data_IF_474391649454
#
_entry.id   IF_474391649454
#
_cell.length_a   1.000
_cell.length_b   1.000
_cell.length_c   1.000
_cell.angle_alpha   90.00
_cell.angle_beta   90.00
_cell.angle_gamma   90.00
#
_symmetry.space_group_name_H-M   'P 1'
#
loop_
_entity.id
_entity.type
_entity.pdbx_description
1 polymer ?
#
# COMPACT_ATOMS: atom_id res chain seq x y z
N UNK A 1 -16.83 27.80 16.39
CA UNK A 1 -15.39 26.77 16.36
C UNK A 1 -15.16 25.55 16.78
N UNK A 2 -16.32 25.11 17.10
CA UNK A 2 -16.65 23.66 17.83
C UNK A 2 -17.41 22.24 16.61
N UNK A 3 -18.23 22.87 15.52
CA UNK A 3 -18.16 22.08 14.90
C UNK A 3 -17.42 20.63 14.18
N UNK A 4 -16.15 21.28 13.82
CA UNK A 4 -15.42 20.55 13.46
C UNK A 4 -14.14 19.43 14.06
N UNK A 5 -14.59 19.50 15.03
CA UNK A 5 -14.54 18.54 16.46
C UNK A 5 -14.45 17.20 16.45
N UNK A 6 -16.31 17.11 15.64
CA UNK A 6 -16.94 16.06 15.53
C UNK A 6 -16.33 14.82 14.16
N UNK A 7 -16.00 15.83 12.96
CA UNK A 7 -15.12 15.16 11.76
C UNK A 7 -13.75 14.58 12.12
N UNK A 8 -13.36 15.46 13.17
CA UNK A 8 -11.41 15.13 12.90
C UNK A 8 -11.43 13.50 13.07
N UNK A 9 -10.26 12.91 12.52
CA UNK A 9 -10.02 11.58 13.18
C UNK A 9 -8.23 12.16 13.57
N UNK A 10 -7.65 12.61 13.05
CA UNK A 10 -6.13 12.81 13.07
C UNK A 10 -5.84 14.30 12.71
N UNK A 11 -5.18 15.09 13.34
CA UNK A 11 -4.10 15.88 12.46
C UNK A 11 -2.60 16.04 13.66
N UNK A 12 -1.89 16.22 12.47
CA UNK A 12 -0.28 16.22 12.68
C UNK A 12 -0.49 17.56 12.23
N UNK A 13 1.02 18.63 13.34
CA UNK A 13 1.20 19.67 13.08
C UNK A 13 2.54 19.91 12.93
N UNK A 14 3.76 20.00 12.18
CA UNK A 14 4.75 20.18 12.27
C UNK A 14 6.08 18.97 13.12
N UNK A 15 5.22 17.87 12.68
CA UNK A 15 5.49 16.38 13.25
C UNK A 15 6.69 15.72 12.92
N UNK A 16 7.71 15.79 13.38
CA UNK A 16 9.37 14.86 13.81
C UNK A 16 8.83 13.71 14.41
N UNK A 17 9.37 12.71 13.84
CA UNK A 17 9.88 11.46 14.77
C UNK A 17 10.68 10.36 14.11
N UNK A 18 12.06 9.67 15.09
CA UNK A 18 12.88 9.09 14.78
C UNK A 18 13.19 8.23 15.92
N UNK A 19 14.14 7.18 15.42
CA UNK A 19 14.55 6.21 16.12
C UNK A 19 16.16 6.26 16.58
N UNK A 20 16.84 6.56 17.39
CA UNK A 20 18.17 6.92 17.28
C UNK A 20 18.83 7.99 16.43
N UNK A 21 19.88 7.50 15.12
CA UNK A 21 19.90 8.72 14.27
C UNK A 21 18.93 8.80 13.50
N UNK A 22 18.52 8.07 13.30
CA UNK A 22 17.45 7.53 12.29
C UNK A 22 16.09 8.38 12.19
N UNK A 23 15.85 9.35 11.21
CA UNK A 23 14.90 9.85 10.96
C UNK A 23 13.79 9.58 10.29
N UNK A 24 12.96 8.83 10.92
CA UNK A 24 11.26 8.10 9.54
C UNK A 24 10.68 9.82 9.30
N UNK A 25 10.21 10.54 9.85
CA UNK A 25 9.15 11.94 9.36
C UNK A 25 9.98 12.87 10.02
N UNK A 26 9.93 13.74 8.88
CA UNK A 26 10.35 15.32 9.15
C UNK A 26 9.54 16.17 8.81
N UNK A 27 9.35 16.89 9.96
CA UNK A 27 8.27 17.90 9.87
C UNK A 27 6.84 17.85 8.92
N UNK A 28 6.21 16.88 9.15
CA UNK A 28 4.90 16.39 8.70
C UNK A 28 3.84 17.10 8.78
N UNK A 29 2.68 17.66 8.11
CA UNK A 29 1.85 18.18 8.74
C UNK A 29 0.32 17.76 7.59
N UNK A 30 -0.89 16.84 8.58
CA UNK A 30 -1.76 16.87 7.99
C UNK A 30 -3.31 16.69 8.71
N UNK A 31 -4.13 17.13 8.13
CA UNK A 31 -5.37 16.44 8.70
C UNK A 31 -6.29 15.46 7.90
N UNK A 32 -6.96 14.21 8.52
CA UNK A 32 -7.53 12.92 8.45
C UNK A 32 -8.88 13.29 8.95
N UNK A 33 -9.93 13.49 8.03
CA UNK A 33 -11.19 13.18 8.41
C UNK A 33 -12.00 12.29 8.67
N UNK A 34 -13.53 12.24 9.26
CA UNK A 34 -14.34 10.89 9.22
C UNK A 34 -14.56 10.59 7.85
N UNK A 35 -14.51 8.84 7.24
CA UNK A 35 -14.98 9.18 5.71
C UNK A 35 -13.89 9.12 5.28
N UNK A 36 -12.54 9.60 5.47
CA UNK A 36 -11.28 9.78 4.62
C UNK A 36 -10.67 8.11 4.23
N UNK A 37 -9.83 7.83 3.41
CA UNK A 37 -9.57 6.85 2.62
C UNK A 37 -8.36 7.18 2.32
N UNK A 38 -7.30 6.80 3.33
CA UNK A 38 -5.60 6.99 3.27
C UNK A 38 -4.51 5.78 3.10
N UNK A 39 -4.22 5.94 1.83
CA UNK A 39 -3.42 4.60 1.44
C UNK A 39 -1.69 5.07 2.01
N UNK A 40 -1.04 4.44 2.35
CA UNK A 40 -0.16 4.68 2.80
C UNK A 40 1.09 3.90 1.91
N UNK A 41 1.97 4.54 1.10
CA UNK A 41 2.54 3.98 0.64
C UNK A 41 4.13 4.58 0.66
N UNK A 42 4.80 3.52 0.40
CA UNK A 42 6.49 3.60 0.74
C UNK A 42 7.59 2.32 0.69
N UNK A 43 8.43 1.95 0.83
CA UNK A 43 9.41 0.77 1.12
C UNK A 43 8.76 0.26 2.81
N UNK A 44 8.97 -1.01 2.62
CA UNK A 44 8.88 -1.76 3.91
C UNK A 44 10.60 -1.33 4.97
N UNK A 45 10.01 -0.81 6.29
CA UNK A 45 10.56 0.35 7.40
C UNK A 45 10.63 1.09 7.13
N UNK A 46 10.30 1.72 6.05
CA UNK A 46 10.26 3.56 6.23
C UNK A 46 9.88 4.41 7.20
N UNK A 47 8.65 3.54 8.08
CA UNK A 47 8.31 4.60 9.04
C UNK A 47 6.49 4.28 8.75
N UNK A 48 5.55 3.50 7.84
CA UNK A 48 4.46 3.42 7.79
C UNK A 48 3.80 3.26 9.15
N UNK A 49 4.23 2.00 9.41
CA UNK A 49 3.67 1.84 10.99
C UNK A 49 3.72 2.58 11.95
N UNK A 50 4.64 3.15 11.52
CA UNK A 50 4.95 4.57 12.80
C UNK A 50 4.43 5.79 12.79
N UNK A 51 3.94 6.09 11.28
CA UNK A 51 3.13 6.81 11.37
C UNK A 51 1.02 6.69 11.59
N UNK A 52 0.92 5.41 11.60
CA UNK A 52 -0.08 5.15 12.08
C UNK A 52 -0.12 4.86 13.45
N UNK A 53 1.04 4.78 14.37
CA UNK A 53 0.75 5.02 15.81
C UNK A 53 0.96 5.93 15.89
N UNK A 54 1.15 7.05 15.48
CA UNK A 54 1.58 8.61 15.69
C UNK A 54 -0.27 8.78 15.54
N UNK A 55 -0.81 8.71 14.24
CA UNK A 55 -2.10 8.84 14.42
C UNK A 55 -3.34 8.36 14.88
N UNK A 56 -2.87 7.22 15.34
CA UNK A 56 -3.87 6.53 16.71
C UNK A 56 -3.47 6.75 18.19
N UNK A 57 -2.14 7.78 17.94
CA UNK A 57 -2.18 8.48 19.29
C UNK A 57 -0.97 7.16 20.70
N UNK A 58 -0.72 5.80 19.68
CA UNK A 58 -0.16 5.11 20.47
C UNK A 58 1.13 5.37 20.58
N UNK A 59 1.93 6.47 19.72
CA UNK A 59 3.56 7.32 19.82
C UNK A 59 3.01 8.59 19.54
N UNK A 60 4.23 9.01 20.95
CA UNK A 60 4.20 10.76 20.50
C UNK A 60 5.22 10.85 19.46
N UNK A 61 5.15 12.12 19.52
CA UNK A 61 5.78 12.70 18.24
C UNK A 61 7.16 13.22 19.25
N UNK A 62 8.21 13.37 18.09
CA UNK A 62 9.63 14.11 19.02
C UNK A 62 9.50 15.62 19.10
N UNK A 63 9.07 16.21 17.93
CA UNK A 63 8.45 17.23 17.51
C UNK A 63 7.32 17.62 17.21
N UNK A 64 6.55 18.63 17.27
CA UNK A 64 5.30 19.11 16.64
C UNK A 64 4.04 18.64 17.58
N UNK A 65 3.00 18.66 17.20
CA UNK A 65 1.65 18.00 17.74
C UNK A 65 1.13 17.15 17.03
N UNK A 66 0.34 16.56 18.22
CA UNK A 66 -0.78 15.14 17.44
C UNK A 66 -1.66 15.57 18.08
N UNK A 67 -2.63 15.97 17.50
CA UNK A 67 -4.57 16.07 17.48
C UNK A 67 -5.41 15.15 17.68
N UNK A 68 -5.89 14.43 18.05
CA UNK A 68 -6.67 12.96 17.93
C UNK A 68 -7.78 13.77 17.83
N UNK A 69 -9.09 13.21 17.23
CA UNK A 69 -10.63 12.83 17.37
C UNK A 69 -11.00 12.41 18.04
N UNK A 70 -12.06 12.75 18.58
CA UNK A 70 -13.00 12.30 19.90
C UNK A 70 -13.85 10.62 19.40
N UNK A 71 -13.75 10.04 20.29
CA UNK A 71 -14.96 8.62 19.99
C UNK A 71 -14.25 7.74 19.04
N UNK A 72 -13.24 7.89 18.84
CA UNK A 72 -12.32 7.01 18.14
C UNK A 72 -12.54 5.29 18.69
N UNK A 73 -13.50 4.65 17.63
CA UNK A 73 -13.03 2.95 18.15
C UNK A 73 -12.29 2.20 16.86
N UNK A 74 -11.06 2.09 17.03
CA UNK A 74 -10.10 1.68 16.26
C UNK A 74 -10.24 -0.05 15.79
N UNK A 75 -9.99 -0.88 14.66
CA UNK A 75 -10.28 -2.41 14.32
C UNK A 75 -8.82 -2.23 13.39
N UNK A 76 -7.94 -3.06 14.14
CA UNK A 76 -6.79 -3.11 13.17
C UNK A 76 -7.56 -4.61 12.49
N UNK A 77 -6.94 -5.33 11.56
CA UNK A 77 -6.88 -6.40 10.83
C UNK A 77 -5.98 -7.20 11.04
N UNK A 78 -4.87 -6.64 11.10
CA UNK A 78 -3.50 -7.69 11.27
C UNK A 78 -3.78 -8.59 12.83
N UNK A 79 -3.79 -7.98 13.78
CA UNK A 79 -4.32 -8.00 15.17
C UNK A 79 -5.19 -9.36 15.26
N UNK A 80 -6.40 -9.50 14.10
CA UNK A 80 -7.50 -10.81 14.51
C UNK A 80 -7.30 -12.08 13.82
N UNK A 81 -5.96 -12.20 13.16
CA UNK A 81 -5.38 -13.29 12.84
C UNK A 81 -5.31 -14.43 14.33
N UNK A 82 -5.17 -13.38 15.33
CA UNK A 82 -5.11 -13.73 16.50
C UNK A 82 -6.27 -15.39 16.61
N UNK A 83 -5.99 -16.41 16.86
CA UNK A 83 -6.48 -17.51 16.67
C UNK A 83 -8.06 -17.66 17.21
N UNK A 84 -8.76 -17.81 15.85
CA UNK A 84 -10.15 -18.53 16.19
C UNK A 84 -10.39 -19.64 16.57
N UNK A 85 -11.31 -19.57 17.85
CA UNK A 85 -11.67 -20.92 18.31
C UNK A 85 -11.99 -22.07 17.50
N UNK A 86 -11.21 -23.29 17.44
CA UNK A 86 -11.25 -24.38 16.29
C UNK A 86 -12.75 -25.24 16.87
N UNK A 87 -12.94 -25.17 17.67
CA UNK A 87 -14.19 -25.80 18.42
C UNK A 87 -15.61 -25.08 18.42
N UNK A 88 -15.45 -23.65 18.71
CA UNK A 88 -16.55 -22.69 18.38
C UNK A 88 -17.38 -22.52 16.70
N UNK A 89 -18.19 -22.16 16.36
CA UNK A 89 -19.53 -22.61 15.61
C UNK A 89 -19.01 -21.16 14.53
N UNK A 90 -19.22 -21.42 13.63
CA UNK A 90 -19.09 -19.52 12.87
C UNK A 90 -19.81 -18.44 13.41
N UNK A 91 -20.88 -18.83 13.45
CA UNK A 91 -21.95 -18.17 14.30
C UNK A 91 -21.43 -17.28 15.16
N UNK A 92 -20.81 -18.09 16.42
CA UNK A 92 -20.39 -17.81 17.92
C UNK A 92 -19.59 -16.94 17.83
N UNK A 93 -18.74 -17.60 16.98
CA UNK A 93 -17.25 -16.21 16.76
C UNK A 93 -17.57 -14.78 16.33
N UNK A 94 -18.16 -14.88 15.36
CA UNK A 94 -19.27 -13.26 15.12
C UNK A 94 -19.38 -12.54 16.00
N UNK A 95 -20.32 -13.17 16.84
CA UNK A 95 -21.23 -12.03 17.91
C UNK A 95 -21.38 -13.74 19.30
N UNK A 96 -20.38 -14.09 19.83
CA UNK A 96 -21.22 -15.12 20.76
C UNK A 96 -21.84 -14.97 21.93
N UNK A 97 -22.35 -15.65 21.99
CA UNK A 97 -23.90 -15.58 23.08
C UNK A 97 -25.20 -14.61 22.39
N UNK A 98 -25.19 -14.00 21.12
CA UNK A 98 -26.51 -13.18 19.98
C UNK A 98 -26.63 -13.80 18.95
N UNK A 99 -27.82 -13.87 18.58
CA UNK A 99 -28.28 -13.90 17.28
C UNK A 99 -28.39 -13.09 16.00
N UNK A 100 -27.81 -11.66 16.61
CA UNK A 100 -28.06 -10.45 15.98
C UNK A 100 -26.51 -10.21 15.79
N UNK A 101 -26.44 -9.27 14.92
CA UNK A 101 -24.93 -8.17 14.99
C UNK A 101 -25.55 -6.74 14.39
N UNK A 102 -25.16 -5.63 15.27
CA UNK A 102 -25.72 -4.24 14.89
C UNK A 102 -24.61 -3.53 14.29
N UNK A 103 -25.20 -3.41 12.68
CA UNK A 103 -23.86 -3.03 11.58
C UNK A 103 -24.33 -1.73 11.16
N UNK A 104 -23.78 -0.53 11.33
CA UNK A 104 -24.57 0.90 10.86
C UNK A 104 -26.04 1.59 11.79
N UNK A 105 -26.08 0.96 12.58
CA UNK A 105 -27.40 0.95 13.60
C UNK A 105 -28.59 0.19 12.73
N UNK A 106 -28.46 -0.96 11.83
CA UNK A 106 -28.92 -1.97 11.68
C UNK A 106 -28.75 -3.22 12.29
N UNK A 107 -30.06 -3.77 12.77
CA UNK A 107 -30.13 -5.20 13.31
C UNK A 107 -30.23 -6.21 12.18
N UNK A 108 -29.31 -7.07 11.77
CA UNK A 108 -29.52 -8.30 11.10
C UNK A 108 -29.04 -9.49 12.03
N UNK A 109 -29.63 -10.54 11.50
CA UNK A 109 -28.93 -11.96 11.73
C UNK A 109 -28.45 -12.51 11.51
N UNK A 110 -27.40 -13.19 12.48
CA UNK A 110 -25.76 -13.69 12.51
C UNK A 110 -25.83 -14.55 11.13
N UNK A 111 -27.02 -15.87 10.85
CA UNK A 111 -26.65 -16.42 9.39
C UNK A 111 -26.95 -15.79 8.45
N UNK A 112 -27.66 -14.41 8.33
CA UNK A 112 -27.76 -13.62 7.08
C UNK A 112 -26.95 -12.75 6.95
N UNK A 113 -26.51 -12.18 8.21
CA UNK A 113 -24.73 -11.61 7.97
C UNK A 113 -24.15 -12.45 7.33
N UNK A 114 -23.40 -13.96 7.67
CA UNK A 114 -22.57 -14.39 7.28
C UNK A 114 -22.82 -14.70 5.89
N UNK A 115 -23.75 -14.87 5.40
CA UNK A 115 -24.15 -14.91 3.54
C UNK A 115 -24.06 -13.73 3.14
N UNK A 116 -23.44 -12.62 3.35
CA UNK A 116 -23.07 -11.54 3.06
C UNK A 116 -21.45 -11.57 2.97
N UNK A 117 -20.82 -12.79 3.52
CA UNK A 117 -19.08 -13.64 3.69
C UNK A 117 -19.25 -14.39 2.86
N UNK A 118 -20.50 -14.92 1.96
CA UNK A 118 -20.63 -16.03 1.04
C UNK A 118 -20.28 -17.48 2.07
N UNK A 119 -21.08 -17.51 3.09
CA UNK A 119 -21.01 -18.79 3.94
C UNK A 119 -22.35 -18.98 3.91
N UNK A 120 -22.92 -20.25 2.89
CA UNK A 120 -24.10 -20.71 3.48
C UNK A 120 -24.67 -20.95 4.65
N UNK A 121 -26.18 -20.86 4.95
CA UNK A 121 -26.66 -20.69 6.32
C UNK A 121 -26.65 -22.09 7.25
N UNK A 122 -26.29 -23.43 5.91
CA UNK A 122 -26.13 -24.77 6.85
C UNK A 122 -24.17 -24.40 6.76
N UNK A 123 -23.56 -23.69 6.48
CA UNK A 123 -22.49 -23.82 7.13
C UNK A 123 -21.75 -23.13 8.53
N UNK A 124 -23.07 -21.91 8.78
CA UNK A 124 -22.99 -21.36 9.70
C UNK A 124 -22.96 -21.62 11.21
N UNK A 125 -23.47 -23.00 11.20
CA UNK A 125 -23.15 -24.07 12.41
C UNK A 125 -22.08 -24.54 12.35
N UNK A 126 -21.76 -25.18 11.28
CA UNK A 126 -19.96 -25.86 11.39
C UNK A 126 -19.28 -25.34 12.47
N UNK A 127 -18.26 -26.18 12.76
CA UNK A 127 -17.18 -26.11 13.53
C UNK A 127 -16.01 -25.16 12.59
N UNK A 128 -15.47 -24.50 13.39
CA UNK A 128 -14.29 -23.22 12.50
C UNK A 128 -12.76 -23.91 12.07
N UNK A 129 -12.79 -25.45 13.45
CA UNK A 129 -11.78 -26.68 12.40
C UNK A 129 -12.09 -27.05 10.58
N UNK A 130 -13.07 -26.64 10.66
CA UNK A 130 -14.14 -27.25 9.39
C UNK A 130 -13.56 -26.50 8.14
N UNK A 131 -13.15 -24.95 8.38
CA UNK A 131 -13.15 -23.97 7.43
C UNK A 131 -11.61 -24.43 6.69
N UNK A 132 -11.70 -24.22 5.50
CA UNK A 132 -10.56 -23.80 4.02
C UNK A 132 -9.72 -22.42 4.94
N UNK A 133 -8.58 -22.66 4.12
CA UNK A 133 -7.80 -21.10 4.57
C UNK A 133 -8.42 -20.13 3.73
N UNK A 134 -8.67 -19.67 2.78
CA UNK A 134 -9.74 -18.62 2.01
C UNK A 134 -11.04 -18.48 2.96
N UNK A 135 -11.99 -19.41 3.69
CA UNK A 135 -12.61 -19.35 4.43
C UNK A 135 -12.57 -18.96 6.12
N UNK A 136 -11.81 -19.27 6.21
CA UNK A 136 -10.51 -18.69 7.68
C UNK A 136 -10.87 -16.78 7.26
N UNK A 137 -10.12 -16.37 6.46
CA UNK A 137 -10.15 -14.98 6.12
C UNK A 137 -11.76 -14.31 5.76
N UNK A 138 -12.34 -15.35 5.46
CA UNK A 138 -13.67 -14.12 5.09
C UNK A 138 -14.79 -14.31 6.38
N UNK A 139 -13.80 -15.58 7.17
CA UNK A 139 -15.04 -15.42 8.33
C UNK A 139 -14.05 -14.25 9.66
N UNK A 140 -12.71 -13.78 9.45
CA UNK A 140 -11.86 -12.70 10.16
C UNK A 140 -12.48 -11.49 9.64
N UNK A 141 -12.86 -11.44 7.91
CA UNK A 141 -13.36 -10.20 7.55
C UNK A 141 -14.69 -10.21 8.50
N UNK A 142 -15.53 -11.24 8.64
CA UNK A 142 -16.77 -10.84 9.01
C UNK A 142 -17.23 -10.77 10.53
N UNK A 143 -16.18 -11.48 11.21
CA UNK A 143 -15.67 -10.66 12.65
C UNK A 143 -15.24 -9.54 12.58
N UNK A 144 -14.56 -8.68 11.75
CA UNK A 144 -14.15 -7.39 11.53
C UNK A 144 -14.96 -6.60 11.87
N UNK A 145 -16.16 -6.92 10.59
CA UNK A 145 -16.69 -5.72 10.38
C UNK A 145 -18.27 -6.06 11.15
N UNK A 146 -18.33 -6.81 12.27
CA UNK A 146 -19.32 -7.26 12.98
C UNK A 146 -19.25 -5.94 13.82
N UNK A 147 -18.15 -5.75 14.29
CA UNK A 147 -17.62 -4.98 15.45
C UNK A 147 -17.73 -3.45 15.50
N UNK A 148 -18.20 -2.62 16.41
CA UNK A 148 -18.73 -1.66 16.19
C UNK A 148 -16.98 -0.44 15.83
N UNK A 149 -17.15 -0.27 14.76
CA UNK A 149 -15.30 0.48 14.38
C UNK A 149 -15.93 1.86 13.72
N UNK A 150 -15.27 2.70 13.76
CA UNK A 150 -15.14 3.94 12.50
C UNK A 150 -13.53 4.52 12.00
N UNK A 151 -12.58 3.68 12.39
CA UNK A 151 -11.37 3.68 12.28
C UNK A 151 -10.78 2.33 11.80
N UNK A 152 -10.66 1.98 10.51
CA UNK A 152 -10.28 0.62 9.90
C UNK A 152 -8.55 0.83 9.92
N UNK A 153 -8.26 0.12 10.30
CA UNK A 153 -6.13 0.01 9.78
C UNK A 153 -6.13 -1.28 9.22
N UNK A 154 -5.87 -1.32 8.19
CA UNK A 154 -5.44 -2.34 7.05
C UNK A 154 -4.10 -2.26 6.69
N UNK A 155 -2.87 -3.58 7.36
CA UNK A 155 -1.72 -3.71 7.00
C UNK A 155 -1.43 -5.06 6.48
N UNK A 156 -1.51 -4.31 4.83
CA UNK A 156 -1.15 -5.76 3.84
C UNK A 156 -2.57 -6.63 4.00
N UNK A 157 -3.16 -5.93 3.86
CA UNK A 157 -4.81 -6.70 4.07
C UNK A 157 -4.72 -8.25 2.77
N UNK A 158 -4.19 -8.11 1.95
CA UNK A 158 -4.62 -8.80 0.47
C UNK A 158 -3.60 -9.91 0.77
N UNK A 159 -2.57 -9.74 1.38
CA UNK A 159 -1.40 -10.97 1.95
C UNK A 159 -2.71 -12.34 2.12
N UNK A 160 -2.55 -13.20 1.19
CA UNK A 160 -3.17 -14.77 1.64
C UNK A 160 -4.30 -14.97 1.46
N UNK A 161 -5.47 -13.73 0.61
CA UNK A 161 -6.25 -13.92 0.27
C UNK A 161 -6.32 -14.40 -0.76
N UNK A 162 -7.47 -15.16 -1.10
CA UNK A 162 -7.68 -15.97 -2.73
C UNK A 162 -9.01 -14.44 -3.01
N UNK A 163 -8.96 -14.23 -4.67
CA UNK A 163 -9.49 -13.91 -5.47
C UNK A 163 -10.94 -13.14 -5.12
N UNK A 164 -11.71 -13.90 -4.66
CA UNK A 164 -13.13 -13.96 -4.25
C UNK A 164 -13.00 -13.30 -2.84
N UNK A 165 -12.60 -13.55 -1.95
CA UNK A 165 -11.85 -13.18 -0.90
C UNK A 165 -11.62 -11.47 -0.52
N UNK A 166 -10.40 -11.50 -1.99
CA UNK A 166 -9.35 -9.67 -2.24
C UNK A 166 -11.02 -8.96 -2.61
N UNK A 167 -11.81 -9.71 -3.52
CA UNK A 167 -12.70 -8.83 -4.24
C UNK A 167 -14.25 -8.25 -3.13
N UNK A 168 -14.56 -9.12 -2.24
CA UNK A 168 -15.60 -8.82 -1.17
C UNK A 168 -14.37 -8.07 -0.42
N UNK A 169 -13.56 -8.21 0.26
CA UNK A 169 -13.17 -7.01 0.80
C UNK A 169 -12.81 -5.92 0.16
N UNK A 170 -12.33 -5.72 -0.99
CA UNK A 170 -13.06 -4.45 -2.02
C UNK A 170 -14.48 -4.11 -1.70
N UNK A 171 -15.42 -4.46 -1.55
CA UNK A 171 -16.86 -4.24 -1.89
C UNK A 171 -16.81 -3.59 -0.43
N UNK A 172 -16.64 -4.12 0.78
CA UNK A 172 -16.78 -4.43 2.26
C UNK A 172 -15.89 -2.89 2.33
N UNK A 173 -14.80 -2.33 1.61
CA UNK A 173 -14.20 -1.00 1.78
C UNK A 173 -14.68 -0.22 1.64
N UNK A 174 -15.19 -0.22 0.06
CA UNK A 174 -16.04 0.66 -0.30
C UNK A 174 -17.19 1.48 0.19
N UNK A 175 -17.69 0.28 0.33
CA UNK A 175 -19.24 0.92 1.49
C UNK A 175 -18.81 0.77 3.05
N UNK A 176 -17.58 1.33 3.35
CA UNK A 176 -17.42 1.31 5.31
C UNK A 176 -17.53 2.53 5.20
N UNK A 177 -18.13 3.24 5.97
CA UNK A 177 -18.51 4.53 6.29
C UNK A 177 -17.80 5.61 6.99
N UNK A 178 -16.57 4.63 7.89
CA UNK A 178 -15.68 5.40 8.41
C UNK A 178 -14.22 5.60 7.86
N UNK A 179 -13.44 6.02 8.49
CA UNK A 179 -12.09 6.40 8.25
C UNK A 179 -11.08 5.00 7.68
N UNK A 180 -10.60 5.02 6.85
CA UNK A 180 -9.92 3.39 6.57
C UNK A 180 -7.96 3.95 6.02
N UNK A 181 -7.60 3.59 7.44
CA UNK A 181 -5.71 3.92 6.82
C UNK A 181 -5.52 2.25 5.81
N UNK A 182 -4.48 2.35 4.87
CA UNK A 182 -4.69 1.24 4.06
C UNK A 182 -2.98 1.21 3.80
N UNK A 183 -2.40 0.31 4.05
CA UNK A 183 -0.89 -0.15 3.70
C UNK A 183 -1.10 -1.40 3.13
N UNK A 184 -0.61 -1.54 1.62
CA UNK A 184 -0.70 -2.30 0.93
C UNK A 184 0.52 -2.28 -0.30
N UNK A 185 1.01 -3.54 -1.11
CA UNK A 185 1.77 -3.47 -2.31
C UNK A 185 0.43 -3.27 -3.29
N UNK A 186 -0.73 -3.87 -3.35
CA UNK A 186 -1.67 -4.06 -4.23
C UNK A 186 -2.03 -2.90 -4.81
N UNK A 187 -1.41 -2.36 -6.13
CA UNK A 187 -1.79 -1.07 -6.73
C UNK A 187 -2.86 -1.15 -7.31
N UNK A 188 -3.89 -1.83 -7.67
CA UNK A 188 -5.29 -2.26 -8.00
C UNK A 188 -6.07 -1.70 -7.00
N UNK A 189 -6.05 -2.47 -5.71
CA UNK A 189 -6.89 -2.15 -4.50
C UNK A 189 -6.60 -1.14 -4.12
N UNK A 190 -5.13 -0.69 -4.38
CA UNK A 190 -4.91 1.05 -3.70
C UNK A 190 -5.74 1.66 -4.47
N UNK A 191 -6.43 1.71 -5.77
CA UNK A 191 -6.81 2.54 -6.62
C UNK A 191 -8.26 2.51 -6.78
N UNK A 192 -8.78 1.70 -6.09
CA UNK A 192 -10.17 1.40 -5.88
C UNK A 192 -10.34 1.93 -4.55
N UNK A 193 -10.03 1.51 -3.49
CA UNK A 193 -10.33 1.88 -2.61
C UNK A 193 -10.08 3.56 -1.88
N UNK A 194 -9.19 3.87 -2.28
CA UNK A 194 -8.62 4.99 -1.36
C UNK A 194 -8.49 6.10 -1.86
N UNK A 195 -8.98 7.39 -1.26
CA UNK A 195 -9.01 8.20 -1.94
C UNK A 195 -8.40 9.72 -2.47
N UNK A 196 -6.88 9.55 -1.08
CA UNK A 196 -5.87 9.77 -1.10
C UNK A 196 -4.88 9.25 -0.23
N UNK A 197 -3.13 9.54 -0.49
CA UNK A 197 -1.93 8.48 -0.69
C UNK A 197 -1.38 9.73 0.16
N UNK A 198 -0.68 9.07 1.12
CA UNK A 198 0.38 9.81 1.96
C UNK A 198 1.66 8.64 1.75
N UNK A 199 2.47 9.77 0.80
CA UNK A 199 3.72 8.73 0.19
C UNK A 199 4.89 9.37 1.02
N UNK A 200 6.04 8.02 1.20
CA UNK A 200 6.92 8.44 2.03
C UNK A 200 8.54 8.71 0.70
N UNK A 201 8.92 9.99 0.33
CA UNK A 201 9.46 10.16 -0.80
C UNK A 201 11.06 9.97 -0.18
N UNK A 202 11.49 9.68 0.99
CA UNK A 202 12.88 8.95 1.49
C UNK A 202 13.28 10.24 2.67
N UNK A 203 14.15 9.69 3.13
CA UNK A 203 14.76 11.02 4.50
C UNK A 203 13.95 11.80 5.79
N UNK A 204 12.95 10.71 5.75
CA UNK A 204 11.15 11.17 6.25
C UNK A 204 10.73 12.31 6.14
N UNK A 205 10.81 12.68 4.54
CA UNK A 205 10.24 13.27 3.47
C UNK A 205 8.74 12.67 3.28
N UNK A 206 7.68 13.13 3.93
CA UNK A 206 5.76 12.82 3.40
C UNK A 206 5.43 13.83 2.78
N UNK A 207 4.56 13.25 1.75
CA UNK A 207 3.77 14.12 0.81
C UNK A 207 2.31 13.34 0.92
N UNK A 208 1.45 14.33 0.73
CA UNK A 208 0.02 13.72 0.41
C UNK A 208 -0.22 13.98 -0.65
N UNK A 209 -1.16 13.10 -1.74
CA UNK A 209 -1.27 13.47 -3.16
C UNK A 209 -2.95 12.57 -3.07
N UNK A 210 -3.84 13.68 -3.50
CA UNK A 210 -5.49 13.23 -3.82
C UNK A 210 -5.32 11.75 -5.09
N UNK A 211 -6.02 10.96 -4.79
CA UNK A 211 -6.52 10.21 -5.64
C UNK A 211 -5.76 8.52 -5.25
N UNK A 212 -5.43 7.78 -6.14
CA UNK A 212 -4.97 6.38 -5.60
C UNK A 212 -3.55 6.25 -6.28
N UNK A 213 -3.14 5.29 -6.41
CA UNK A 213 -1.16 4.85 -6.46
C UNK A 213 -1.18 5.46 -8.04
N UNK A 214 -2.14 5.37 -8.68
CA UNK A 214 -1.78 5.69 -10.32
C UNK A 214 -1.57 6.90 -10.31
N UNK A 215 -2.57 7.78 -9.56
CA UNK A 215 -2.59 9.50 -9.47
C UNK A 215 -0.80 9.46 -8.94
N UNK A 216 -0.03 9.43 -7.84
CA UNK A 216 0.88 9.40 -7.27
C UNK A 216 1.85 9.11 -8.17
N UNK A 217 2.02 7.98 -9.01
CA UNK A 217 2.82 7.08 -9.70
C UNK A 217 3.24 8.34 -11.03
N UNK A 218 2.04 8.76 -11.46
CA UNK A 218 1.78 9.50 -12.52
C UNK A 218 2.15 11.43 -12.00
N UNK A 219 2.24 11.79 -11.13
CA UNK A 219 2.77 12.73 -10.25
C UNK A 219 4.92 12.49 -10.08
N UNK A 220 5.07 11.50 -9.96
CA UNK A 220 6.21 10.92 -9.58
C UNK A 220 6.79 11.35 -11.05
N UNK A 221 6.65 10.54 -12.26
CA UNK A 221 6.86 10.77 -13.26
C UNK A 221 7.10 11.93 -13.98
N UNK A 222 6.19 12.44 -13.87
CA UNK A 222 6.10 14.32 -13.98
C UNK A 222 7.44 14.93 -13.55
N UNK A 223 7.45 14.71 -12.00
CA UNK A 223 8.50 15.36 -11.21
C UNK A 223 9.78 14.91 -12.05
N UNK A 224 10.40 13.90 -12.13
CA UNK A 224 11.25 13.35 -12.81
C UNK A 224 11.78 13.77 -14.44
N UNK A 225 10.64 13.93 -15.08
CA UNK A 225 10.98 14.44 -16.32
C UNK A 225 11.16 16.24 -16.16
N UNK A 226 10.63 16.98 -15.38
CA UNK A 226 10.65 18.33 -15.16
C UNK A 226 12.42 18.68 -14.20
N UNK A 227 12.63 17.34 -13.53
CA UNK A 227 14.11 17.98 -12.82
C UNK A 227 15.06 16.99 -13.79
N UNK A 228 14.81 16.10 -14.62
CA UNK A 228 15.93 15.75 -15.83
C UNK A 228 15.77 17.16 -16.94
N UNK A 229 14.97 17.61 -17.39
CA UNK A 229 14.87 18.83 -18.19
C UNK A 229 15.52 19.94 -17.77
N UNK A 230 15.50 20.48 -16.44
CA UNK A 230 16.19 21.18 -15.22
C UNK A 230 17.68 21.08 -15.17
N UNK A 231 18.04 19.58 -15.19
CA UNK A 231 19.34 19.53 -15.13
C UNK A 231 20.32 19.31 -17.00
N UNK A 232 19.47 19.19 -17.78
CA UNK A 232 19.72 19.21 -18.95
C UNK A 232 19.97 20.78 -19.32
N UNK A 233 18.96 21.83 -18.89
CA UNK A 233 19.50 23.31 -19.17
C UNK A 233 19.76 23.52 -18.64
N UNK A 234 20.56 23.15 -17.30
CA UNK A 234 21.73 23.76 -16.13
C UNK A 234 22.95 23.09 -17.09
N UNK A 235 23.65 21.98 -17.74
CA UNK A 235 24.48 21.23 -18.30
C UNK A 235 24.99 22.28 -19.71
N UNK A 236 23.55 22.71 -20.15
CA UNK A 236 23.59 23.38 -21.61
C UNK A 236 24.20 25.00 -21.29
N UNK A 237 24.13 25.25 -20.17
CA UNK A 237 24.38 26.96 -20.07
C UNK A 237 25.76 26.70 -19.79
N UNK A 238 27.00 25.81 -20.32
CA UNK A 238 28.30 26.26 -20.71
C UNK A 238 28.44 27.15 -21.51
N UNK A 239 29.23 27.71 -21.79
CA UNK A 239 29.38 28.94 -22.89
C UNK A 239 30.39 28.82 -24.28
N UNK A 240 29.71 28.22 -25.22
CA UNK A 240 30.44 28.19 -26.15
C UNK A 240 29.32 28.65 -27.50
N UNK A 241 30.12 30.09 -27.73
CA UNK A 241 29.98 30.01 -29.32
C UNK A 241 28.97 29.78 -30.73
N UNK A 242 28.32 30.72 -30.62
CA UNK A 242 27.64 31.29 -31.80
C UNK A 242 27.25 30.42 -33.17
N UNK A 243 26.37 29.73 -32.83
CA UNK A 243 25.52 29.52 -34.64
C UNK A 243 23.91 29.36 -34.82
N UNK A 244 23.30 30.03 -35.40
CA UNK A 244 21.87 30.52 -35.41
C UNK A 244 21.54 28.93 -36.59
N UNK A 245 19.99 28.87 -36.54
CA UNK A 245 19.54 27.54 -36.75
C UNK A 245 18.87 27.03 -37.98
N UNK A 246 18.45 26.25 -38.16
CA UNK A 246 17.19 26.02 -38.80
C UNK A 246 16.12 25.34 -37.76
N UNK A 247 14.82 25.19 -37.73
CA UNK A 247 13.91 24.81 -37.12
C UNK A 247 13.44 23.28 -37.92
N UNK A 248 12.89 22.12 -37.28
CA UNK A 248 12.63 21.30 -37.69
C UNK A 248 11.65 20.95 -36.39
N UNK A 249 9.94 20.58 -36.80
CA UNK A 249 9.06 20.37 -35.79
C UNK A 249 8.97 19.42 -35.27
N UNK A 250 8.57 18.91 -34.51
CA UNK A 250 8.40 17.21 -33.76
C UNK A 250 7.15 16.60 -34.60
N UNK A 251 7.78 15.62 -35.39
CA UNK A 251 7.08 14.33 -35.72
C UNK A 251 5.90 13.75 -34.43
N UNK A 252 4.93 12.75 -35.28
CA UNK A 252 4.02 12.41 -34.50
C UNK A 252 4.32 10.82 -33.85
N UNK A 253 3.94 10.22 -32.63
CA UNK A 253 4.60 9.22 -32.47
C UNK A 253 4.33 8.04 -33.16
N UNK A 254 5.35 7.14 -33.66
CA UNK A 254 4.86 6.03 -34.73
C UNK A 254 4.47 4.72 -33.65
N UNK A 255 3.87 4.10 -34.27
CA UNK A 255 2.57 3.49 -33.88
C UNK A 255 3.56 1.85 -33.44
N UNK A 256 3.58 1.08 -32.70
CA UNK A 256 4.37 -0.41 -32.40
C UNK A 256 4.93 -1.21 -33.54
N UNK A 257 5.76 -1.44 -34.27
CA UNK A 257 6.36 -2.85 -34.34
C UNK A 257 5.45 -4.47 -34.14
N UNK A 258 5.15 -5.02 -34.81
CA UNK A 258 4.99 -6.26 -34.58
C UNK A 258 6.13 -7.21 -33.45
N UNK A 259 7.29 -6.79 -33.88
CA UNK A 259 8.45 -7.30 -32.58
C UNK A 259 8.25 -6.65 -31.87
N UNK A 260 8.09 -5.25 -31.56
CA UNK A 260 8.14 -4.58 -30.39
C UNK A 260 6.89 -5.32 -29.57
N UNK A 261 5.69 -5.48 -30.08
CA UNK A 261 4.61 -5.47 -29.31
C UNK A 261 4.51 -7.14 -29.29
N UNK A 262 5.19 -7.82 -29.39
CA UNK A 262 5.63 -9.13 -28.98
C UNK A 262 6.67 -8.98 -27.92
N UNK A 263 7.42 -7.87 -27.77
CA UNK A 263 8.19 -7.63 -26.58
C UNK A 263 7.38 -7.16 -25.51
N UNK A 264 6.82 -6.27 -25.94
CA UNK A 264 6.03 -6.14 -24.87
C UNK A 264 5.03 -6.68 -23.96
N UNK A 265 4.91 -8.07 -24.88
CA UNK A 265 3.90 -8.79 -24.18
C UNK A 265 4.56 -10.02 -23.40
N UNK A 266 6.19 -9.65 -23.44
CA UNK A 266 7.15 -11.09 -22.66
C UNK A 266 7.66 -10.50 -21.82
N UNK A 267 7.55 -9.10 -21.64
CA UNK A 267 7.84 -8.37 -20.79
C UNK A 267 7.59 -8.41 -18.86
N UNK A 268 6.36 -8.50 -18.85
CA UNK A 268 5.96 -8.67 -17.65
C UNK A 268 6.48 -10.07 -17.15
N UNK A 269 6.59 -11.33 -17.60
CA UNK A 269 7.06 -12.82 -18.13
C UNK A 269 8.65 -12.42 -17.27
N UNK A 270 9.18 -12.07 -17.98
CA UNK A 270 10.80 -11.45 -17.66
C UNK A 270 11.06 -10.47 -16.70
N UNK A 271 10.13 -9.45 -15.92
CA UNK A 271 10.59 -8.99 -14.85
C UNK A 271 9.91 -9.59 -13.63
N UNK A 272 9.08 -10.36 -14.15
CA UNK A 272 8.94 -11.55 -12.87
C UNK A 272 10.16 -12.51 -12.54
N UNK A 273 10.25 -13.23 -13.66
CA UNK A 273 11.54 -13.92 -13.30
C UNK A 273 12.83 -13.20 -12.71
N UNK A 274 13.43 -12.02 -12.59
CA UNK A 274 14.41 -11.51 -12.82
C UNK A 274 14.10 -10.92 -11.35
N UNK A 275 12.89 -10.90 -10.80
CA UNK A 275 12.44 -10.18 -9.42
C UNK A 275 12.86 -11.09 -8.51
N UNK A 276 12.28 -12.56 -8.60
CA UNK A 276 12.59 -13.83 -8.08
C UNK A 276 14.10 -13.96 -7.98
N UNK A 277 14.65 -13.57 -8.66
CA UNK A 277 15.63 -13.93 -8.77
C UNK A 277 16.40 -12.83 -7.46
N UNK A 278 16.51 -11.96 -7.90
CA UNK A 278 16.44 -10.72 -6.90
C UNK A 278 16.17 -10.79 -5.47
N UNK A 279 14.78 -11.56 -5.19
CA UNK A 279 14.25 -11.64 -4.00
C UNK A 279 15.55 -13.18 -2.99
N UNK A 280 16.02 -14.01 -4.37
CA UNK A 280 16.23 -15.12 -3.85
C UNK A 280 17.79 -14.61 -3.38
N UNK A 281 18.68 -13.62 -3.66
CA UNK A 281 19.43 -13.04 -3.71
C UNK A 281 19.72 -12.30 -2.26
N UNK A 282 18.29 -11.31 -2.16
CA UNK A 282 18.36 -10.18 -1.09
C UNK A 282 18.01 -11.54 0.10
N UNK A 283 17.42 -12.37 0.21
CA UNK A 283 17.17 -13.65 1.06
C UNK A 283 18.62 -14.29 1.14
N UNK A 284 19.33 -14.61 0.67
CA UNK A 284 20.91 -15.45 0.60
C UNK A 284 21.45 -13.62 1.52
N UNK A 285 22.11 -12.66 1.71
CA UNK A 285 22.29 -11.46 2.30
C UNK A 285 21.76 -11.13 3.59
N UNK A 286 20.39 -11.60 3.65
CA UNK A 286 19.73 -11.31 5.08
C UNK A 286 20.34 -13.08 6.15
N UNK A 287 21.26 -13.76 5.40
CA UNK A 287 21.52 -15.09 6.21
C UNK A 287 22.92 -14.60 6.82
N UNK A 288 23.17 -14.55 8.40
CA UNK A 288 24.25 -14.19 8.99
C UNK A 288 25.50 -15.13 8.54
N UNK A 289 24.86 -16.43 7.98
CA UNK A 289 25.78 -17.61 7.82
C UNK A 289 27.01 -17.35 6.47
N UNK A 290 26.46 -16.34 5.25
CA UNK A 290 27.18 -15.35 4.33
C UNK A 290 28.30 -15.06 4.50
N UNK A 291 28.09 -14.05 5.84
CA UNK A 291 29.11 -13.43 6.41
C UNK A 291 30.18 -14.27 7.10
N UNK A 292 30.10 -15.16 7.82
CA UNK A 292 31.18 -16.09 7.93
C UNK A 292 32.25 -16.85 6.70
N UNK A 293 31.47 -17.20 5.68
CA UNK A 293 32.18 -17.07 4.63
C UNK A 293 33.27 -16.74 4.03
N UNK A 294 33.62 -15.60 4.60
CA UNK A 294 34.28 -14.68 4.52
C UNK A 294 33.81 -13.42 3.49
N UNK A 295 35.07 -12.07 3.27
CA UNK A 295 34.52 -11.03 2.31
C UNK A 295 34.63 -11.63 1.11
N UNK A 296 35.13 -11.74 0.34
CA UNK A 296 35.04 -12.46 -1.17
C UNK A 296 33.57 -12.94 -1.81
N UNK A 297 33.09 -14.12 -0.67
CA UNK A 297 31.32 -14.06 -1.06
C UNK A 297 30.39 -13.09 -1.00
N UNK A 298 30.65 -12.27 0.25
CA UNK A 298 29.76 -10.81 0.43
C UNK A 298 29.91 -10.22 -1.09
N UNK A 299 31.52 -9.99 -1.38
CA UNK A 299 31.41 -8.69 -2.29
C UNK A 299 31.19 -9.64 -3.85
N UNK A 300 31.16 -11.28 -3.94
CA UNK A 300 30.55 -11.48 -4.87
C UNK A 300 28.80 -11.45 -4.98
N UNK A 301 28.44 -11.77 -3.76
CA UNK A 301 26.96 -11.42 -3.48
C UNK A 301 26.19 -9.89 -3.64
N UNK A 302 27.44 -9.20 -3.24
CA UNK A 302 26.70 -7.80 -3.55
C UNK A 302 26.86 -6.84 -5.20
N UNK A 303 27.86 -7.66 -5.77
CA UNK A 303 28.42 -7.27 -7.07
C UNK A 303 27.25 -8.22 -8.20
N UNK A 304 26.53 -9.18 -7.85
CA UNK A 304 25.05 -10.17 -8.20
C UNK A 304 23.88 -9.56 -8.21
N UNK A 305 23.49 -9.06 -6.92
CA UNK A 305 22.44 -8.03 -6.38
C UNK A 305 22.63 -6.70 -7.41
N UNK A 306 23.41 -6.10 -6.93
CA UNK A 306 23.99 -4.60 -8.21
C UNK A 306 23.51 -4.75 -9.82
N UNK A 307 23.63 -5.98 -9.85
CA UNK A 307 23.72 -6.61 -11.33
C UNK A 307 22.55 -6.68 -11.59
N UNK A 308 21.63 -7.25 -11.07
CA UNK A 308 20.35 -7.70 -11.23
C UNK A 308 19.24 -6.71 -11.12
N UNK A 309 19.72 -5.85 -9.79
CA UNK A 309 19.22 -4.62 -10.06
C UNK A 309 18.96 -3.76 -11.47
N UNK A 310 20.03 -3.39 -11.55
CA UNK A 310 20.39 -2.78 -12.76
C UNK A 310 19.66 -3.93 -14.08
N UNK A 311 19.69 -4.71 -14.12
CA UNK A 311 19.12 -5.61 -15.32
C UNK A 311 17.23 -5.19 -15.13
N UNK A 312 16.53 -5.32 -13.96
CA UNK A 312 15.57 -4.91 -13.66
C UNK A 312 14.84 -3.45 -13.64
N UNK A 313 16.31 -2.70 -13.77
CA UNK A 313 15.72 -1.06 -14.21
C UNK A 313 15.86 -0.91 -15.46
N UNK A 314 16.80 -1.37 -16.16
CA UNK A 314 16.40 -1.26 -17.51
C UNK A 314 15.45 -1.94 -18.61
N UNK A 315 14.70 -3.44 -17.95
CA UNK A 315 13.65 -3.75 -18.42
C UNK A 315 12.31 -3.25 -18.06
N UNK A 316 12.28 -2.51 -17.03
CA UNK A 316 11.15 -1.57 -17.03
C UNK A 316 11.52 -0.38 -17.62
N UNK A 317 12.30 0.19 -17.87
CA UNK A 317 12.56 1.74 -19.00
C UNK A 317 12.27 0.93 -19.60
N UNK A 318 12.82 -0.03 -20.19
CA UNK A 318 11.90 -0.85 -21.90
C UNK A 318 10.70 -0.70 -21.84
N UNK A 319 9.82 -1.66 -20.70
CA UNK A 319 8.53 -1.78 -20.79
C UNK A 319 7.67 -0.20 -20.82
N UNK A 320 7.88 0.44 -20.38
CA UNK A 320 7.29 1.71 -20.13
C UNK A 320 7.20 2.65 -21.19
N UNK A 321 8.63 2.97 -21.86
CA UNK A 321 9.10 3.20 -23.68
C UNK A 321 8.05 2.68 -24.66
N UNK A 322 7.97 1.19 -24.77
CA UNK A 322 6.48 0.32 -25.17
C UNK A 322 5.53 0.92 -24.90
N UNK A 323 5.04 0.46 -24.08
CA UNK A 323 3.41 0.73 -23.15
C UNK A 323 3.96 2.72 -23.63
N UNK A 324 4.40 3.20 -23.11
CA UNK A 324 3.94 4.57 -24.07
C UNK A 324 3.77 5.21 -25.23
N UNK A 325 4.52 4.40 -26.21
CA UNK A 325 3.83 4.01 -27.45
C UNK A 325 2.93 3.09 -28.14
N UNK A 326 2.10 2.51 -27.28
CA UNK A 326 1.23 1.48 -27.17
C UNK A 326 0.00 2.21 -27.02
N UNK A 327 0.07 3.53 -25.89
CA UNK A 327 -1.35 3.74 -25.76
C UNK A 327 -1.32 5.26 -26.59
N UNK A 328 -0.66 5.91 -26.94
CA UNK A 328 0.15 7.57 -27.46
C UNK A 328 -0.22 7.21 -29.44
#
# INVERSE_FOLDING_TARGET
>A
SGERSGELVAELQGVSKGFGERILIRDFSTRILRGDRVGLLGPNGVGKTTLLKLFLGELAPDRGEVRQGTRLSIAYFDQLREHLDPGATLAETINPGAEYVEIGGQRKHVISYLGDFLFPPERARSPVRSLSGGERNRLLLARLFARPANVLVLDEPTNDLDIETLELLEELLLGYPGTIFLVSHDRAFLDNVVTQVIAFEGDGVLREYPGGYSDWAAYQLRQQAAASEAGAATERAKPERQAAPPRSAPGSPRRLSAREVKELDALPARLEMLEEALAQLHGQAADPAIYRQGGEAVRALQAALAAKEQEVAELYARWEELEARRNG
#
